data_IF_183355711920
#
_entry.id   IF_183355711920
#
_cell.length_a   1.000
_cell.length_b   1.000
_cell.length_c   1.000
_cell.angle_alpha   90.00
_cell.angle_beta   90.00
_cell.angle_gamma   90.00
#
_symmetry.space_group_name_H-M   'P 1'
#
loop_
_entity.id
_entity.type
_entity.pdbx_description
1 polymer ?
#
# COMPACT_ATOMS: atom_id res chain seq x y z
N UNK A 1 -18.46 16.40 -53.28
CA UNK A 1 -19.18 14.98 -54.38
C UNK A 1 -19.53 15.14 -55.86
N UNK A 2 -19.47 16.47 -55.93
CA UNK A 2 -20.33 16.28 -57.64
C UNK A 2 -19.02 16.67 -58.41
N UNK A 3 -17.77 16.65 -57.85
CA UNK A 3 -16.68 16.67 -58.88
C UNK A 3 -15.98 15.59 -59.94
N UNK A 4 -15.90 14.23 -59.15
CA UNK A 4 -15.47 12.81 -59.70
C UNK A 4 -16.11 12.39 -60.79
N UNK A 5 -17.81 12.58 -60.82
CA UNK A 5 -18.47 12.40 -61.65
C UNK A 5 -18.52 12.66 -63.19
N UNK A 6 -18.36 14.13 -62.56
CA UNK A 6 -18.41 15.15 -63.70
C UNK A 6 -17.27 15.20 -64.48
N UNK A 7 -16.13 14.60 -63.85
CA UNK A 7 -14.43 14.68 -64.87
C UNK A 7 -14.78 13.29 -65.45
N UNK A 8 -15.17 12.16 -64.93
CA UNK A 8 -15.82 11.26 -65.59
C UNK A 8 -16.88 11.27 -66.42
N UNK A 9 -17.80 12.15 -66.66
CA UNK A 9 -18.38 12.57 -67.73
C UNK A 9 -17.96 13.33 -69.18
N UNK A 10 -16.79 14.25 -68.77
CA UNK A 10 -16.32 15.13 -69.53
C UNK A 10 -15.00 13.66 -70.46
N UNK A 11 -14.34 13.07 -69.39
CA UNK A 11 -14.00 12.13 -70.34
C UNK A 11 -14.21 11.32 -71.21
N UNK A 12 -15.41 10.89 -70.78
CA UNK A 12 -16.31 9.79 -71.72
C UNK A 12 -16.99 10.84 -73.07
N UNK A 13 -17.00 11.88 -72.84
CA UNK A 13 -17.38 12.92 -73.63
C UNK A 13 -16.09 13.38 -74.44
N UNK A 14 -15.14 13.54 -73.98
CA UNK A 14 -13.36 13.52 -75.30
C UNK A 14 -13.05 12.15 -75.47
N UNK A 15 -13.56 11.10 -75.38
CA UNK A 15 -13.04 9.51 -75.43
C UNK A 15 -13.66 8.65 -76.53
N UNK A 16 -13.40 8.35 -77.65
CA UNK A 16 -14.13 7.45 -78.72
C UNK A 16 -14.85 6.18 -78.31
N UNK A 17 -16.12 5.81 -78.31
CA UNK A 17 -16.50 5.01 -78.44
C UNK A 17 -16.16 3.53 -78.12
N UNK A 18 -15.46 3.33 -78.75
CA UNK A 18 -14.11 2.52 -78.77
C UNK A 18 -13.46 2.33 -77.23
N UNK A 19 -13.17 3.37 -77.14
CA UNK A 19 -11.91 3.50 -76.26
C UNK A 19 -12.82 3.34 -74.86
N UNK A 20 -13.84 3.67 -74.35
CA UNK A 20 -15.10 3.39 -73.22
C UNK A 20 -15.47 2.25 -73.19
N UNK A 21 -15.54 1.36 -74.62
CA UNK A 21 -15.73 -0.40 -74.14
C UNK A 21 -14.63 -0.84 -73.94
N UNK A 22 -13.58 -0.73 -74.21
CA UNK A 22 -12.50 -1.40 -74.12
C UNK A 22 -12.42 -1.19 -72.38
N UNK A 23 -11.83 0.60 -72.10
CA UNK A 23 -11.95 0.65 -70.47
C UNK A 23 -12.93 -0.06 -69.34
N UNK A 24 -14.16 -0.32 -70.18
CA UNK A 24 -15.06 -1.04 -69.21
C UNK A 24 -14.86 -2.65 -68.97
N UNK A 25 -14.13 -3.24 -70.31
CA UNK A 25 -13.41 -4.58 -70.32
C UNK A 25 -12.49 -4.95 -69.77
N UNK A 26 -11.52 -3.79 -69.19
CA UNK A 26 -10.63 -4.09 -68.41
C UNK A 26 -11.01 -3.57 -67.27
N UNK A 27 -12.28 -2.75 -66.61
CA UNK A 27 -12.53 -2.69 -65.55
C UNK A 27 -13.29 -3.96 -65.05
N UNK A 28 -14.51 -4.61 -65.74
CA UNK A 28 -15.25 -5.89 -65.84
C UNK A 28 -13.94 -7.12 -65.44
N UNK A 29 -12.78 -6.82 -66.07
CA UNK A 29 -11.78 -7.76 -65.74
C UNK A 29 -11.10 -8.07 -64.73
N UNK A 30 -11.05 -6.42 -63.97
CA UNK A 30 -10.29 -6.32 -62.96
C UNK A 30 -10.54 -6.40 -61.81
N UNK A 31 -12.21 -6.04 -61.92
CA UNK A 31 -13.42 -6.57 -60.51
C UNK A 31 -13.65 -8.22 -60.57
N UNK A 32 -13.41 -8.71 -61.64
CA UNK A 32 -13.37 -10.49 -61.82
C UNK A 32 -12.44 -10.78 -60.79
N UNK A 33 -10.77 -10.54 -61.41
CA UNK A 33 -9.58 -10.27 -60.80
C UNK A 33 -9.89 -10.28 -59.17
N UNK A 34 -9.90 -9.16 -59.02
CA UNK A 34 -10.33 -8.45 -57.13
C UNK A 34 -11.27 -9.45 -56.73
N UNK A 35 -12.39 -9.96 -57.37
CA UNK A 35 -13.62 -10.45 -56.31
C UNK A 35 -12.72 -12.07 -56.15
N UNK A 36 -12.18 -12.76 -57.06
CA UNK A 36 -11.01 -14.09 -56.81
C UNK A 36 -10.83 -13.85 -55.85
N UNK A 37 -9.21 -12.63 -55.67
CA UNK A 37 -8.29 -12.68 -55.09
C UNK A 37 -9.01 -12.10 -53.17
N UNK A 38 -10.23 -11.63 -53.60
CA UNK A 38 -11.00 -11.28 -52.47
C UNK A 38 -11.57 -12.75 -51.28
N UNK A 39 -11.46 -13.96 -52.70
CA UNK A 39 -12.34 -14.70 -51.87
C UNK A 39 -11.21 -15.57 -51.18
N UNK A 40 -9.94 -15.81 -52.46
CA UNK A 40 -8.74 -16.11 -51.32
C UNK A 40 -8.21 -15.93 -50.41
N UNK A 41 -8.15 -14.36 -50.05
CA UNK A 41 -7.62 -14.16 -48.95
C UNK A 41 -8.74 -14.21 -47.89
N UNK A 42 -10.05 -14.24 -47.91
CA UNK A 42 -10.98 -14.91 -46.96
C UNK A 42 -11.15 -15.74 -46.93
N UNK A 43 -11.14 -17.10 -47.29
CA UNK A 43 -10.34 -17.89 -46.98
C UNK A 43 -9.24 -18.54 -46.50
N UNK A 44 -8.15 -17.78 -46.98
CA UNK A 44 -6.99 -17.66 -46.04
C UNK A 44 -7.19 -17.27 -44.44
N UNK A 45 -7.89 -16.66 -44.46
CA UNK A 45 -8.25 -15.47 -43.19
C UNK A 45 -9.11 -16.75 -42.55
N UNK A 46 -10.22 -17.44 -42.70
CA UNK A 46 -10.70 -18.61 -42.13
C UNK A 46 -10.23 -19.30 -41.66
N UNK A 47 -9.19 -19.94 -42.48
CA UNK A 47 -7.82 -21.03 -42.40
C UNK A 47 -7.25 -20.83 -41.12
N UNK A 48 -6.54 -19.62 -41.27
CA UNK A 48 -5.63 -19.26 -40.25
C UNK A 48 -6.62 -19.46 -38.39
N UNK A 49 -7.49 -18.50 -38.50
CA UNK A 49 -8.36 -18.49 -37.63
C UNK A 49 -8.71 -19.51 -37.04
N UNK A 50 -9.05 -20.88 -38.01
CA UNK A 50 -9.22 -21.96 -37.35
C UNK A 50 -7.74 -22.74 -36.65
N UNK A 51 -6.81 -22.67 -37.11
CA UNK A 51 -5.64 -22.81 -36.44
C UNK A 51 -5.57 -22.09 -35.15
N UNK A 52 -5.14 -21.15 -35.67
CA UNK A 52 -5.36 -20.11 -34.47
C UNK A 52 -6.33 -20.64 -32.94
N UNK A 53 -7.72 -20.70 -33.31
CA UNK A 53 -8.29 -21.60 -32.21
C UNK A 53 -7.65 -22.66 -31.83
N UNK A 54 -7.35 -24.04 -33.17
CA UNK A 54 -6.74 -25.04 -32.14
C UNK A 54 -5.94 -24.81 -31.16
N UNK A 55 -4.78 -24.06 -31.37
CA UNK A 55 -3.84 -23.82 -30.99
C UNK A 55 -3.94 -23.00 -29.14
N UNK A 56 -5.06 -22.63 -29.28
CA UNK A 56 -5.73 -21.68 -28.09
C UNK A 56 -6.01 -22.85 -27.06
N UNK A 57 -7.22 -23.74 -28.01
CA UNK A 57 -7.28 -24.78 -26.90
C UNK A 57 -6.46 -25.81 -26.08
N UNK A 58 -5.17 -25.94 -27.46
CA UNK A 58 -4.18 -26.85 -26.57
C UNK A 58 -3.29 -25.75 -26.05
N UNK A 59 -3.11 -24.65 -25.66
CA UNK A 59 -2.37 -23.66 -24.43
C UNK A 59 -3.89 -23.88 -23.55
N UNK A 60 -4.82 -23.72 -23.66
CA UNK A 60 -5.54 -23.94 -22.34
C UNK A 60 -5.65 -24.74 -21.33
N UNK A 61 -5.40 -26.24 -22.59
CA UNK A 61 -5.39 -27.49 -21.98
C UNK A 61 -4.37 -27.09 -20.67
N UNK A 62 -3.05 -27.10 -21.17
CA UNK A 62 -1.83 -26.33 -20.68
C UNK A 62 -1.63 -26.03 -19.39
N UNK A 63 -2.64 -24.96 -19.86
CA UNK A 63 -3.05 -23.88 -18.63
C UNK A 63 -3.74 -24.38 -17.48
N UNK A 64 -4.23 -25.48 -17.71
CA UNK A 64 -5.52 -26.30 -16.55
C UNK A 64 -4.42 -26.22 -15.09
N UNK A 65 -5.18 -25.91 -13.91
CA UNK A 65 -4.27 -26.30 -12.74
C UNK A 65 -4.47 -27.40 -12.00
N UNK A 66 -3.52 -27.86 -11.78
CA UNK A 66 -2.10 -27.01 -10.72
C UNK A 66 -1.03 -27.06 -11.42
N UNK A 67 -0.84 -26.06 -11.34
CA UNK A 67 0.78 -25.77 -12.31
C UNK A 67 1.77 -25.27 -10.62
N UNK A 68 3.21 -25.39 -10.90
CA UNK A 68 3.77 -25.47 -10.27
C UNK A 68 4.13 -23.96 -9.67
N UNK A 69 4.73 -23.22 -8.78
CA UNK A 69 5.20 -21.95 -8.90
C UNK A 69 6.43 -21.97 -8.60
N UNK A 70 7.44 -21.08 -8.98
CA UNK A 70 8.67 -20.79 -8.95
C UNK A 70 9.02 -19.02 -9.34
N UNK A 71 10.37 -18.77 -8.73
CA UNK A 71 10.72 -16.98 -8.58
C UNK A 71 11.49 -17.07 -10.04
N UNK A 72 11.87 -16.00 -11.10
CA UNK A 72 12.84 -15.88 -11.75
C UNK A 72 14.31 -15.38 -11.14
N UNK A 73 14.93 -15.65 -11.33
CA UNK A 73 16.25 -15.33 -10.25
C UNK A 73 16.76 -14.88 -11.17
N UNK A 74 16.92 -14.91 -12.89
CA UNK A 74 18.06 -14.02 -13.83
C UNK A 74 17.69 -14.46 -15.13
N UNK A 75 17.80 -13.51 -16.19
CA UNK A 75 17.46 -13.18 -17.10
C UNK A 75 18.32 -12.90 -18.24
N UNK A 76 19.17 -14.58 -18.53
CA UNK A 76 20.48 -14.01 -19.03
C UNK A 76 20.15 -14.28 -20.99
N UNK A 77 20.95 -13.01 -21.82
CA UNK A 77 20.72 -12.77 -23.16
C UNK A 77 21.85 -13.98 -23.68
N UNK A 78 21.51 -15.03 -24.32
CA UNK A 78 22.20 -16.05 -25.46
C UNK A 78 22.82 -15.27 -26.36
N UNK A 79 24.10 -14.41 -26.65
CA UNK A 79 24.06 -14.15 -27.21
C UNK A 79 25.28 -15.46 -28.83
N UNK A 80 25.21 -15.66 -29.53
CA UNK A 80 25.77 -17.31 -30.17
C UNK A 80 27.02 -17.00 -30.62
N UNK A 81 28.09 -15.89 -30.25
CA UNK A 81 29.48 -15.75 -30.90
C UNK A 81 30.15 -16.20 -29.64
N UNK A 82 29.78 -17.21 -28.82
CA UNK A 82 31.03 -17.69 -28.39
C UNK A 82 31.44 -19.28 -28.02
N UNK A 83 29.97 -20.49 -28.58
CA UNK A 83 30.17 -21.25 -27.73
C UNK A 83 30.14 -23.03 -28.88
N UNK A 84 29.62 -22.29 -30.17
CA UNK A 84 29.01 -23.02 -31.63
C UNK A 84 29.98 -22.89 -32.83
N UNK A 85 31.58 -23.33 -32.58
CA UNK A 85 32.16 -23.53 -33.56
C UNK A 85 32.91 -25.01 -33.35
N UNK A 86 32.63 -25.69 -32.00
CA UNK A 86 32.98 -27.16 -32.20
C UNK A 86 31.93 -28.09 -31.85
N UNK A 87 31.27 -28.59 -32.70
CA UNK A 87 30.90 -29.72 -32.76
C UNK A 87 30.17 -30.10 -33.88
N UNK A 88 30.40 -31.41 -34.53
CA UNK A 88 29.44 -31.62 -35.61
C UNK A 88 28.94 -33.10 -35.12
N UNK A 89 28.04 -32.55 -35.04
CA UNK A 89 26.04 -33.78 -35.46
C UNK A 89 25.26 -32.96 -34.84
N UNK A 90 24.32 -33.08 -35.68
CA UNK A 90 22.95 -32.22 -35.38
C UNK A 90 22.99 -31.42 -34.48
N UNK A 91 23.34 -29.97 -34.40
CA UNK A 91 23.27 -29.40 -33.59
C UNK A 91 21.17 -29.24 -33.92
N UNK A 92 20.69 -29.51 -31.98
CA UNK A 92 19.44 -29.03 -32.08
C UNK A 92 18.74 -27.58 -32.36
N UNK A 93 18.05 -27.16 -33.26
CA UNK A 93 17.32 -25.86 -33.90
C UNK A 93 17.14 -24.80 -32.48
N UNK A 94 17.03 -25.75 -31.39
CA UNK A 94 17.02 -24.90 -29.93
C UNK A 94 18.24 -24.64 -29.95
N UNK A 95 19.63 -25.03 -29.90
CA UNK A 95 20.69 -24.55 -29.58
C UNK A 95 20.87 -23.43 -30.45
N UNK A 96 20.70 -23.04 -31.64
CA UNK A 96 20.99 -21.98 -32.62
C UNK A 96 20.21 -21.00 -32.10
N UNK A 97 19.26 -20.77 -31.14
CA UNK A 97 18.58 -19.41 -31.32
C UNK A 97 18.95 -18.48 -30.31
N UNK A 98 19.06 -17.66 -30.92
CA UNK A 98 19.23 -15.81 -30.10
C UNK A 98 17.96 -16.00 -29.66
N UNK A 99 18.24 -16.10 -27.79
CA UNK A 99 17.13 -16.11 -27.61
C UNK A 99 17.56 -15.63 -26.14
N UNK A 100 16.38 -14.43 -24.99
CA UNK A 100 16.63 -14.27 -23.79
C UNK A 100 16.36 -15.64 -23.07
N UNK A 101 16.99 -16.22 -22.34
CA UNK A 101 17.04 -17.18 -21.69
C UNK A 101 16.53 -16.68 -20.31
N UNK A 102 16.36 -17.81 -18.81
CA UNK A 102 15.79 -17.67 -17.87
C UNK A 102 16.49 -18.40 -16.78
N UNK A 103 17.03 -17.96 -15.41
CA UNK A 103 17.22 -19.07 -14.59
C UNK A 103 16.05 -18.89 -13.89
N UNK A 104 15.16 -20.09 -13.79
CA UNK A 104 13.94 -20.13 -12.57
C UNK A 104 14.44 -20.93 -11.76
N UNK A 105 13.73 -20.61 -10.08
CA UNK A 105 14.16 -21.51 -8.99
C UNK A 105 12.62 -21.76 -8.88
N UNK A 106 12.39 -23.07 -8.65
CA UNK A 106 11.26 -23.87 -7.80
C UNK A 106 10.96 -23.35 -6.93
N UNK A 107 9.48 -23.80 -6.05
CA UNK A 107 9.30 -23.93 -4.70
C UNK A 107 9.73 -25.11 -4.51
N UNK A 108 9.99 -26.21 -5.27
CA UNK A 108 10.62 -27.36 -4.94
C UNK A 108 12.29 -27.08 -4.26
N UNK A 109 12.74 -25.93 -4.32
CA UNK A 109 13.98 -25.52 -4.24
C UNK A 109 14.95 -26.12 -4.87
N UNK A 110 14.85 -26.28 -6.36
CA UNK A 110 15.31 -26.60 -7.37
C UNK A 110 15.60 -25.52 -8.81
N UNK A 111 16.86 -25.01 -9.50
CA UNK A 111 17.56 -24.23 -10.22
C UNK A 111 17.07 -24.62 -11.28
N UNK A 112 16.72 -24.41 -12.44
CA UNK A 112 16.16 -24.90 -13.62
C UNK A 112 16.98 -23.87 -14.42
N UNK A 113 17.64 -24.31 -15.40
CA UNK A 113 18.16 -22.90 -16.78
C UNK A 113 16.71 -23.24 -17.68
N UNK A 114 16.01 -22.48 -18.25
CA UNK A 114 15.16 -22.28 -19.12
C UNK A 114 16.06 -21.48 -20.60
N UNK A 115 16.17 -22.69 -21.30
CA UNK A 115 16.79 -22.00 -22.83
C UNK A 115 15.48 -21.15 -23.75
N UNK A 116 14.09 -21.29 -23.61
CA UNK A 116 12.88 -20.74 -23.96
C UNK A 116 12.13 -20.44 -22.64
N UNK A 117 11.65 -19.20 -22.65
CA UNK A 117 11.26 -18.28 -21.78
C UNK A 117 9.18 -18.72 -21.99
N UNK A 118 8.95 -19.94 -22.62
CA UNK A 118 7.53 -20.04 -22.67
C UNK A 118 6.65 -19.39 -23.03
N UNK A 119 5.54 -19.06 -22.58
CA UNK A 119 4.33 -18.28 -22.86
C UNK A 119 4.51 -16.82 -22.69
N UNK A 120 5.46 -16.64 -21.73
CA UNK A 120 5.19 -14.99 -21.27
C UNK A 120 6.02 -14.18 -21.72
N UNK A 121 6.27 -13.02 -22.06
CA UNK A 121 7.00 -11.78 -23.00
C UNK A 121 7.99 -11.76 -22.08
N UNK A 122 9.66 -11.76 -22.29
CA UNK A 122 10.87 -11.70 -21.85
C UNK A 122 11.10 -10.32 -21.59
N UNK A 123 10.41 -9.26 -21.72
CA UNK A 123 10.59 -7.83 -21.41
C UNK A 123 9.63 -7.37 -20.17
N UNK A 124 8.22 -8.63 -19.60
CA UNK A 124 7.71 -8.12 -18.89
C UNK A 124 8.28 -8.69 -17.20
N UNK A 125 9.16 -9.86 -17.47
CA UNK A 125 9.97 -10.92 -16.25
C UNK A 125 11.17 -9.48 -16.14
N UNK A 126 11.08 -9.36 -14.56
CA UNK A 126 11.81 -9.11 -14.61
C UNK A 126 12.63 -9.58 -12.93
N UNK A 127 13.77 -10.00 -12.30
CA UNK A 127 14.46 -10.79 -11.02
C UNK A 127 13.40 -11.01 -10.20
N UNK A 128 13.21 -11.75 -9.57
CA UNK A 128 12.41 -12.13 -8.52
C UNK A 128 10.86 -11.86 -8.43
N UNK A 129 9.99 -12.06 -9.84
CA UNK A 129 8.85 -11.79 -9.85
C UNK A 129 8.42 -13.62 -9.59
N UNK A 130 7.01 -13.58 -9.27
CA UNK A 130 6.92 -14.53 -8.77
C UNK A 130 5.87 -15.47 -10.36
N UNK A 131 6.19 -16.81 -10.66
CA UNK A 131 5.32 -17.46 -11.95
C UNK A 131 4.91 -18.49 -11.76
N UNK A 132 4.21 -19.28 -12.80
CA UNK A 132 3.11 -20.43 -12.62
C UNK A 132 4.14 -20.91 -13.47
N UNK A 133 4.35 -22.44 -13.69
CA UNK A 133 6.02 -23.15 -14.14
C UNK A 133 4.52 -24.44 -14.55
N UNK A 134 4.27 -25.01 -15.32
CA UNK A 134 4.21 -26.44 -15.59
C UNK A 134 5.20 -27.32 -14.95
N UNK A 135 4.34 -28.18 -14.35
CA UNK A 135 4.53 -29.07 -13.11
C UNK A 135 5.77 -30.05 -14.02
N UNK A 136 5.23 -30.16 -15.12
CA UNK A 136 6.06 -31.46 -15.90
C UNK A 136 7.50 -31.08 -17.39
N UNK A 137 7.04 -30.01 -17.87
CA UNK A 137 7.97 -29.37 -19.12
C UNK A 137 9.08 -27.48 -17.86
N UNK A 138 8.58 -27.11 -16.87
CA UNK A 138 9.32 -26.66 -16.08
C UNK A 138 9.01 -25.22 -17.15
N UNK A 139 8.34 -25.16 -18.09
CA UNK A 139 7.86 -23.81 -18.99
C UNK A 139 7.15 -22.64 -17.90
N UNK A 140 7.55 -21.44 -18.39
CA UNK A 140 6.97 -20.67 -17.79
C UNK A 140 5.29 -20.09 -18.49
N UNK A 141 4.57 -20.51 -17.67
CA UNK A 141 2.68 -20.60 -18.25
C UNK A 141 2.49 -18.95 -18.15
N UNK A 142 2.44 -18.44 -16.81
CA UNK A 142 1.89 -17.22 -16.75
C UNK A 142 2.94 -16.41 -15.24
N UNK A 143 2.34 -15.12 -14.97
CA UNK A 143 3.32 -14.25 -14.39
C UNK A 143 2.27 -14.29 -13.01
N UNK A 144 2.47 -14.66 -12.35
CA UNK A 144 1.39 -14.12 -11.02
C UNK A 144 1.97 -13.15 -10.43
N UNK A 145 0.81 -12.40 -9.71
CA UNK A 145 1.13 -11.23 -8.63
C UNK A 145 2.06 -11.68 -7.97
N UNK A 146 2.74 -10.35 -7.48
CA UNK A 146 3.25 -10.69 -6.50
C UNK A 146 2.75 -11.00 -4.87
N UNK A 147 3.52 -11.82 -4.34
CA UNK A 147 2.89 -12.69 -3.13
C UNK A 147 3.02 -11.98 -2.25
N UNK A 148 2.72 -10.73 -1.11
CA UNK A 148 2.75 -10.53 0.48
C UNK A 148 2.42 -11.06 1.54
N UNK A 149 3.79 -11.02 2.38
CA UNK A 149 3.34 -12.27 3.54
C UNK A 149 1.88 -11.96 4.38
N UNK A 150 1.23 -12.97 4.46
CA UNK A 150 0.07 -12.88 5.36
C UNK A 150 -0.18 -12.05 6.34
N UNK A 151 1.05 -11.47 7.12
CA UNK A 151 0.87 -10.36 8.13
C UNK A 151 0.74 -9.27 7.67
N UNK A 152 1.31 -8.74 6.39
CA UNK A 152 0.96 -7.82 5.69
C UNK A 152 -0.34 -7.43 5.11
N UNK A 153 -0.88 -8.28 4.99
CA UNK A 153 -1.73 -8.47 4.21
C UNK A 153 -3.16 -7.80 5.56
N UNK A 154 -2.77 -8.45 7.07
CA UNK A 154 -3.59 -8.25 8.00
C UNK A 154 -3.13 -6.88 8.42
N UNK A 155 -2.06 -6.65 8.00
CA UNK A 155 -1.99 -4.80 8.60
C UNK A 155 -2.52 -3.82 7.90
N UNK A 156 -3.50 -4.20 6.97
CA UNK A 156 -4.00 -3.50 5.83
C UNK A 156 -5.35 -3.94 6.56
N UNK A 157 -5.58 -2.44 7.16
CA UNK A 157 -6.97 -1.92 7.13
C UNK A 157 -8.39 -1.62 6.66
N UNK A 158 -9.14 -3.15 6.35
CA UNK A 158 -9.94 -3.08 5.07
C UNK A 158 -11.28 -2.09 5.76
N UNK A 159 -11.57 -1.92 7.09
CA UNK A 159 -12.39 -0.88 7.76
C UNK A 159 -12.03 0.92 7.44
N UNK A 160 -12.31 1.59 6.84
CA UNK A 160 -11.91 2.90 7.17
C UNK A 160 -12.68 3.11 8.67
N UNK A 161 -11.61 4.19 9.13
CA UNK A 161 -11.98 4.41 10.34
C UNK A 161 -12.88 5.50 10.35
N UNK A 162 -14.23 5.51 11.17
CA UNK A 162 -15.15 6.37 11.28
C UNK A 162 -15.11 8.02 11.86
N UNK A 163 -13.70 7.72 12.30
CA UNK A 163 -13.14 8.29 13.51
C UNK A 163 -13.32 10.15 12.72
N UNK A 164 -14.03 11.06 13.92
CA UNK A 164 -14.00 12.49 12.92
C UNK A 164 -12.88 13.07 13.52
N UNK A 165 -12.55 14.49 13.63
CA UNK A 165 -11.53 15.32 14.26
C UNK A 165 -12.57 15.83 15.52
N UNK A 166 -13.95 15.38 15.24
CA UNK A 166 -15.35 16.55 16.19
C UNK A 166 -14.99 15.41 17.49
N UNK A 167 -14.84 14.17 17.65
CA UNK A 167 -14.19 13.13 18.44
C UNK A 167 -13.07 13.60 19.47
N UNK A 168 -11.92 14.47 18.93
CA UNK A 168 -10.63 14.34 19.51
C UNK A 168 -10.77 15.96 20.18
N UNK A 169 -11.08 16.38 21.61
CA UNK A 169 -11.23 17.29 22.47
C UNK A 169 -9.48 17.64 22.42
N UNK A 170 -9.44 18.97 22.40
CA UNK A 170 -8.32 20.10 22.70
C UNK A 170 -7.14 19.78 22.42
N UNK A 171 -7.30 19.06 21.13
CA UNK A 171 -5.45 19.01 20.56
C UNK A 171 -5.31 19.82 19.26
N UNK A 172 -6.05 21.16 18.93
CA UNK A 172 -5.84 21.55 17.74
C UNK A 172 -4.85 22.13 17.17
N UNK A 173 -4.20 22.23 18.07
CA UNK A 173 -2.45 22.57 17.54
C UNK A 173 -2.64 21.53 16.40
N UNK A 174 -2.20 20.04 17.51
CA UNK A 174 -1.45 19.10 17.16
C UNK A 174 -2.34 18.69 15.65
N UNK A 175 -3.85 18.53 15.53
CA UNK A 175 -4.23 18.49 14.68
C UNK A 175 -4.02 18.98 13.26
N UNK A 176 -3.98 20.49 13.45
CA UNK A 176 -3.53 21.31 12.29
C UNK A 176 -2.07 21.27 12.19
N UNK A 177 -1.29 21.21 12.39
CA UNK A 177 -0.09 20.42 12.38
C UNK A 177 -0.26 19.26 11.80
N UNK A 178 -0.98 18.12 11.97
CA UNK A 178 -0.84 17.07 10.90
C UNK A 178 -1.63 17.14 9.75
N UNK A 179 -2.28 17.47 9.85
CA UNK A 179 -3.14 18.02 8.72
C UNK A 179 -2.19 18.62 7.66
N UNK A 180 -1.38 19.70 8.08
CA UNK A 180 -0.53 20.24 7.53
C UNK A 180 0.81 19.02 6.87
N UNK A 181 0.85 18.20 7.61
CA UNK A 181 1.84 17.25 7.17
C UNK A 181 2.02 16.29 6.79
N UNK A 182 0.09 15.73 6.34
CA UNK A 182 -0.23 14.27 6.01
C UNK A 182 -1.75 14.94 4.62
N UNK A 183 -2.35 15.53 5.27
CA UNK A 183 -3.44 15.88 4.33
C UNK A 183 -3.50 16.48 3.21
N UNK A 184 -2.70 18.22 3.72
CA UNK A 184 -2.42 19.17 2.40
C UNK A 184 -1.26 18.58 1.24
N UNK A 185 -0.41 17.85 1.86
CA UNK A 185 0.47 16.98 0.71
C UNK A 185 -0.38 16.14 -0.27
N UNK A 186 -1.23 15.43 0.09
CA UNK A 186 -2.49 14.45 -0.56
C UNK A 186 -3.36 15.19 -1.19
N UNK A 187 -3.92 16.02 -1.02
CA UNK A 187 -4.92 16.63 -1.22
C UNK A 187 -4.59 17.64 -2.21
N UNK A 188 -3.22 18.89 -2.32
CA UNK A 188 -3.09 19.93 -2.98
C UNK A 188 -1.87 19.48 -3.50
N UNK A 189 -1.10 18.74 -3.86
CA UNK A 189 -0.12 18.31 -4.61
C UNK A 189 0.28 19.04 -5.34
N UNK A 190 -0.11 19.78 -6.22
CA UNK A 190 0.07 21.14 -7.12
C UNK A 190 0.35 22.13 -6.61
N UNK A 191 0.05 22.55 -5.31
CA UNK A 191 0.38 23.82 -4.77
C UNK A 191 1.93 23.78 -4.08
N UNK A 192 2.40 22.63 -3.82
CA UNK A 192 3.86 22.26 -3.15
C UNK A 192 4.54 22.01 -4.87
N UNK A 193 4.25 21.36 -5.79
CA UNK A 193 4.77 21.53 -7.11
C UNK A 193 5.12 23.19 -7.99
N UNK A 194 4.17 23.96 -7.43
CA UNK A 194 4.14 25.49 -7.80
C UNK A 194 4.89 26.31 -6.97
N UNK A 195 4.92 26.35 -5.84
CA UNK A 195 5.81 26.70 -4.69
C UNK A 195 7.54 26.04 -4.42
N UNK A 196 7.49 25.03 -5.38
CA UNK A 196 8.75 24.23 -5.63
C UNK A 196 9.74 23.65 -4.08
N UNK A 197 8.75 23.06 -2.86
CA UNK A 197 9.26 23.14 -1.65
C UNK A 197 8.86 21.52 -2.20
N UNK A 198 9.38 20.42 -0.82
CA UNK A 198 9.44 19.54 -1.09
C UNK A 198 8.07 19.12 0.18
N UNK A 199 7.26 18.44 -0.07
CA UNK A 199 6.35 17.41 1.46
C UNK A 199 7.21 17.27 2.29
N UNK A 200 6.69 17.64 3.61
CA UNK A 200 7.30 16.54 4.52
C UNK A 200 7.15 14.96 4.28
N UNK A 201 8.24 14.04 4.75
CA UNK A 201 8.03 12.67 4.13
C UNK A 201 7.38 11.84 5.49
N UNK A 202 7.46 12.47 6.42
CA UNK A 202 6.74 11.59 7.33
C UNK A 202 6.54 12.44 9.14
N UNK A 203 5.87 12.21 9.60
CA UNK A 203 5.72 12.73 11.08
C UNK A 203 5.64 11.85 12.47
N UNK A 204 6.22 12.72 13.47
CA UNK A 204 6.92 11.71 14.03
C UNK A 204 6.07 12.36 15.56
N UNK A 205 4.82 11.34 16.41
CA UNK A 205 3.54 12.09 17.38
C UNK A 205 4.50 11.17 18.73
N UNK A 206 4.70 12.53 19.87
CA UNK A 206 5.32 11.55 21.11
C UNK A 206 5.07 12.41 22.00
N UNK A 207 4.66 11.50 23.34
CA UNK A 207 4.43 12.39 25.19
C UNK A 207 3.74 11.15 25.43
N UNK A 208 3.22 11.32 26.69
CA UNK A 208 2.60 10.62 27.54
C UNK A 208 1.65 9.80 26.20
N UNK A 209 1.54 8.42 27.22
CA UNK A 209 0.56 7.47 26.89
C UNK A 209 -0.52 7.89 27.39
N UNK A 210 -1.67 7.55 26.41
CA UNK A 210 -3.22 8.02 26.78
C UNK A 210 -3.64 9.30 26.49
N UNK A 211 -2.85 9.99 25.83
CA UNK A 211 -3.45 11.31 24.97
C UNK A 211 -3.76 11.21 24.00
N UNK A 212 -3.97 10.07 22.91
CA UNK A 212 -4.53 9.72 21.43
C UNK A 212 -3.62 10.09 20.08
N UNK A 213 -2.86 9.97 20.28
CA UNK A 213 -2.01 9.62 19.47
C UNK A 213 -2.41 8.76 18.18
N UNK A 214 -2.85 7.50 18.63
CA UNK A 214 -3.00 6.54 17.66
C UNK A 214 -4.85 6.77 17.38
N UNK A 215 -5.43 7.37 18.20
CA UNK A 215 -7.00 7.95 17.63
C UNK A 215 -6.99 9.25 16.76
N UNK A 216 -5.76 10.05 16.68
CA UNK A 216 -5.94 10.89 15.54
C UNK A 216 -5.37 10.29 14.42
N UNK A 217 -4.09 9.33 14.23
CA UNK A 217 -3.82 8.64 13.00
C UNK A 217 -4.97 8.35 12.48
N UNK A 218 -5.70 7.62 13.23
CA UNK A 218 -6.65 6.94 12.51
C UNK A 218 -7.54 7.77 11.77
N UNK A 219 -8.20 9.11 12.92
CA UNK A 219 -8.90 10.11 12.32
C UNK A 219 -8.61 11.05 10.71
N UNK A 220 -7.20 11.13 10.65
CA UNK A 220 -6.44 11.33 10.09
C UNK A 220 -6.40 10.94 7.98
N UNK A 221 -6.69 9.15 8.80
CA UNK A 221 -6.57 8.28 7.47
C UNK A 221 -8.01 8.08 7.29
N UNK A 222 -8.54 8.80 8.05
CA UNK A 222 -10.35 9.00 7.94
C UNK A 222 -10.79 9.98 6.58
N UNK A 223 -10.26 10.65 7.13
CA UNK A 223 -10.82 12.17 6.23
C UNK A 223 -10.05 12.26 5.53
N UNK A 224 -8.50 11.81 4.45
CA UNK A 224 -8.02 11.80 3.98
C UNK A 224 -8.00 11.07 2.68
N UNK A 225 -9.14 9.80 3.40
CA UNK A 225 -9.66 9.11 2.06
C UNK A 225 -8.39 7.90 1.34
N UNK A 226 -7.25 8.48 2.40
CA UNK A 226 -6.16 7.38 1.94
C UNK A 226 -6.10 5.54 2.51
N UNK A 227 -4.99 5.11 2.03
CA UNK A 227 -5.17 3.31 2.58
C UNK A 227 -4.44 3.67 3.61
N UNK A 228 -4.78 3.14 4.62
CA UNK A 228 -3.82 3.06 5.77
C UNK A 228 -3.23 1.98 6.66
N UNK A 229 -2.24 1.47 6.77
CA UNK A 229 -1.09 1.01 6.84
C UNK A 229 -1.14 0.72 8.41
N UNK A 230 -1.97 0.17 9.26
CA UNK A 230 -1.58 0.08 10.29
C UNK A 230 -0.25 -1.07 10.83
N UNK A 231 0.96 -0.71 11.16
CA UNK A 231 1.78 -1.50 11.97
C UNK A 231 2.42 -1.02 13.00
N UNK A 232 2.42 -2.20 13.72
CA UNK A 232 2.64 -2.55 15.37
C UNK A 232 4.28 -2.59 14.88
N UNK A 233 5.31 -1.75 15.56
CA UNK A 233 6.48 -1.79 15.59
C UNK A 233 6.90 -3.46 16.45
N UNK A 234 6.21 -4.12 17.66
CA UNK A 234 6.39 -4.94 18.21
C UNK A 234 6.39 -6.29 17.17
N UNK A 235 5.86 -5.91 16.33
CA UNK A 235 5.27 -7.08 15.40
C UNK A 235 6.62 -7.11 14.05
N UNK A 236 7.15 -6.56 14.36
CA UNK A 236 8.74 -6.59 13.31
C UNK A 236 9.83 -7.15 13.98
N UNK A 237 9.22 -7.28 15.41
CA UNK A 237 10.75 -8.08 15.99
C UNK A 237 10.54 -9.69 16.07
N UNK A 238 10.88 -10.55 15.07
CA UNK A 238 10.39 -12.02 14.63
C UNK A 238 11.81 -12.69 15.41
N UNK A 239 11.02 -13.74 15.80
CA UNK A 239 12.60 -14.88 16.11
C UNK A 239 13.18 -15.32 15.14
N UNK A 240 13.10 -15.30 13.85
CA UNK A 240 13.44 -15.56 12.59
C UNK A 240 14.68 -14.38 11.79
N UNK A 241 15.73 -14.93 11.57
CA UNK A 241 16.54 -13.31 11.24
C UNK A 241 16.51 -13.24 9.72
N UNK A 242 15.81 -11.93 9.94
CA UNK A 242 15.70 -11.14 8.46
C UNK A 242 14.16 -11.60 7.97
N UNK A 243 13.44 -11.78 8.66
CA UNK A 243 11.88 -12.05 8.91
C UNK A 243 11.14 -10.41 9.19
N UNK A 244 12.21 -9.85 10.11
CA UNK A 244 11.67 -8.09 10.17
C UNK A 244 11.76 -7.61 9.07
N UNK A 245 12.86 -7.49 8.36
CA UNK A 245 13.34 -6.81 7.50
C UNK A 245 12.57 -7.11 6.29
N UNK A 246 12.37 -8.31 5.86
CA UNK A 246 11.89 -8.71 5.02
C UNK A 246 10.31 -7.98 4.69
N UNK A 247 9.84 -8.30 5.98
CA UNK A 247 8.21 -7.74 6.65
C UNK A 247 8.03 -6.26 6.57
N UNK A 248 9.38 -5.03 6.64
CA UNK A 248 9.51 -4.02 6.31
C UNK A 248 9.36 -3.49 4.87
N UNK A 249 10.01 -4.59 4.03
CA UNK A 249 9.76 -4.08 3.11
C UNK A 249 9.02 -4.49 1.79
N UNK A 250 8.04 -5.65 2.61
CA UNK A 250 6.80 -5.64 2.30
C UNK A 250 5.57 -4.96 2.60
N UNK A 251 5.52 -4.49 3.35
CA UNK A 251 4.59 -3.44 4.03
C UNK A 251 4.94 -2.11 3.13
N UNK A 252 5.86 -1.79 2.82
CA UNK A 252 6.37 -0.35 1.87
C UNK A 252 5.83 -0.61 0.14
N UNK A 253 6.24 -1.67 -0.21
CA UNK A 253 6.05 -1.97 -1.47
C UNK A 253 4.19 -2.23 -1.76
N UNK A 254 3.26 -3.09 -0.66
CA UNK A 254 2.14 -3.06 -0.67
C UNK A 254 1.93 -1.65 -0.86
N UNK A 255 1.72 -0.36 0.45
CA UNK A 255 2.02 0.76 0.20
C UNK A 255 1.77 1.56 -0.92
N UNK A 256 3.27 1.06 -1.87
CA UNK A 256 3.55 1.80 -3.17
C UNK A 256 2.39 1.06 -4.30
N UNK A 257 1.88 0.28 -4.02
CA UNK A 257 0.96 -0.22 -4.70
C UNK A 257 -0.46 0.06 -4.71
N UNK A 258 -0.99 0.55 -3.37
CA UNK A 258 -2.17 1.05 -2.97
C UNK A 258 -2.24 2.43 -2.95
N UNK A 259 -1.21 3.15 -3.34
CA UNK A 259 -1.28 4.77 -3.38
C UNK A 259 -2.28 5.25 -3.70
N UNK A 260 -2.43 6.62 -3.14
CA UNK A 260 -1.88 7.07 -2.02
C UNK A 260 -2.59 6.16 -0.76
N UNK A 261 -1.56 5.79 0.43
CA UNK A 261 -1.20 5.34 1.85
C UNK A 261 -0.55 6.24 2.84
N UNK A 262 -0.99 6.07 3.65
CA UNK A 262 -0.92 6.40 5.29
C UNK A 262 -0.48 4.64 6.02
N UNK A 263 1.49 4.72 5.81
CA UNK A 263 1.55 3.90 7.54
C UNK A 263 1.84 4.52 8.41
N UNK A 264 1.55 3.81 9.60
CA UNK A 264 1.05 4.42 11.00
C UNK A 264 2.05 3.13 11.71
N UNK A 265 3.27 3.51 11.95
CA UNK A 265 3.97 2.96 13.17
C UNK A 265 3.71 3.29 14.47
N UNK A 266 2.96 2.40 15.05
CA UNK A 266 2.88 2.71 16.56
C UNK A 266 3.86 1.77 17.22
N UNK A 267 4.14 2.48 18.57
CA UNK A 267 5.61 2.00 19.39
C UNK A 267 6.54 1.90 18.89
N UNK A 268 7.16 2.68 18.51
CA UNK A 268 8.62 3.03 17.62
C UNK A 268 9.72 2.85 18.54
N UNK A 269 9.62 2.99 20.00
CA UNK A 269 10.23 2.37 20.72
C UNK A 269 10.50 0.97 20.86
N UNK A 270 9.71 0.17 20.46
CA UNK A 270 10.16 -1.27 20.08
C UNK A 270 11.37 -1.64 19.34
N UNK A 271 11.85 -0.90 18.57
CA UNK A 271 12.43 -0.89 17.08
C UNK A 271 13.79 -0.06 17.47
N UNK A 272 13.23 1.75 17.90
CA UNK A 272 13.92 2.95 17.32
C UNK A 272 15.44 2.71 18.37
N UNK A 273 15.25 2.11 19.24
CA UNK A 273 16.22 2.13 20.57
C UNK A 273 17.59 2.33 20.12
N UNK A 274 18.25 3.46 20.55
CA UNK A 274 19.66 3.83 20.99
C UNK A 274 19.99 2.92 20.83
N UNK A 275 21.56 2.12 20.33
CA UNK A 275 22.58 1.36 20.39
C UNK A 275 23.38 1.31 21.35
N UNK A 276 22.89 -0.08 22.38
CA UNK A 276 23.74 0.12 23.45
C UNK A 276 24.68 -1.38 23.21
N UNK A 277 25.59 -1.31 23.57
CA UNK A 277 26.73 -2.08 23.25
C UNK A 277 26.49 -3.95 24.10
N UNK A 278 25.28 -4.40 23.74
CA UNK A 278 24.39 -4.98 24.17
C UNK A 278 24.55 -6.56 23.27
N UNK A 279 25.86 -7.55 23.97
CA UNK A 279 26.18 -8.52 23.25
C UNK A 279 25.19 -9.71 23.29
N UNK A 280 23.71 -8.98 23.28
CA UNK A 280 22.40 -10.27 22.95
C UNK A 280 22.11 -10.07 21.36
N UNK A 281 21.72 -11.90 21.19
CA UNK A 281 21.68 -11.31 19.58
C UNK A 281 20.18 -11.19 19.57
N UNK A 282 19.37 -11.16 20.46
CA UNK A 282 17.99 -10.71 19.46
C UNK A 282 18.09 -8.96 19.30
N UNK A 283 18.91 -8.39 20.31
CA UNK A 283 19.06 -6.61 19.71
C UNK A 283 19.66 -6.13 18.49
N UNK A 284 20.56 -7.45 18.17
CA UNK A 284 20.98 -7.80 16.65
C UNK A 284 19.42 -7.57 15.49
N UNK A 285 19.11 -8.18 15.73
CA UNK A 285 18.12 -8.70 14.54
C UNK A 285 17.11 -7.37 14.80
N UNK A 286 16.53 -6.74 15.88
CA UNK A 286 15.68 -5.62 15.79
C UNK A 286 16.13 -4.23 15.62
N UNK A 287 17.71 -4.07 16.10
CA UNK A 287 18.46 -3.32 14.88
C UNK A 287 18.81 -3.41 13.41
N UNK A 288 18.56 -4.41 12.98
CA UNK A 288 18.98 -4.86 11.43
C UNK A 288 17.23 -4.59 10.72
N UNK A 289 16.37 -4.86 11.42
CA UNK A 289 14.96 -4.35 10.94
C UNK A 289 14.36 -3.03 10.73
N UNK A 290 15.24 -2.36 11.94
CA UNK A 290 14.97 -0.61 12.40
C UNK A 290 16.03 -0.24 11.00
N UNK A 291 17.35 -1.00 10.59
CA UNK A 291 17.96 -0.48 9.69
C UNK A 291 17.59 -0.25 8.63
N UNK A 292 16.06 -1.78 7.99
CA UNK A 292 15.85 -1.97 6.73
C UNK A 292 14.45 -0.83 7.09
N UNK A 293 14.02 -0.26 7.91
CA UNK A 293 13.39 0.54 7.78
C UNK A 293 13.75 2.28 7.47
N UNK A 294 14.70 2.67 8.04
CA UNK A 294 15.44 3.95 7.96
C UNK A 294 15.77 3.49 5.85
N UNK A 295 16.52 2.37 5.84
CA UNK A 295 16.63 2.47 3.93
C UNK A 295 15.33 3.00 3.55
N UNK A 296 14.19 1.84 3.82
CA UNK A 296 12.97 2.26 2.73
C UNK A 296 12.98 3.69 3.12
N UNK A 297 13.01 4.15 4.56
CA UNK A 297 12.03 5.74 4.19
C UNK A 297 12.80 6.49 3.65
N UNK A 298 14.55 6.38 3.76
CA UNK A 298 15.01 7.24 2.72
C UNK A 298 14.88 7.40 1.33
N UNK A 299 14.59 5.79 0.49
CA UNK A 299 14.29 5.14 -0.60
C UNK A 299 13.30 5.70 -1.14
N UNK A 300 12.52 6.52 -0.59
CA UNK A 300 11.26 7.01 -1.51
C UNK A 300 11.42 8.35 -1.79
N UNK A 301 10.91 9.29 -2.92
CA UNK A 301 10.93 10.26 -3.43
C UNK A 301 9.89 11.04 -2.79
N UNK A 302 10.47 12.36 -2.27
CA UNK A 302 9.33 13.11 -1.59
C UNK A 302 7.83 13.85 -2.05
N UNK A 303 7.94 13.03 -3.99
CA UNK A 303 6.76 13.13 -4.72
C UNK A 303 6.16 11.74 -4.19
N UNK A 304 6.14 10.78 -3.32
CA UNK A 304 5.81 9.60 -3.56
C UNK A 304 4.22 9.78 -2.45
N UNK A 305 3.44 9.03 -3.19
CA UNK A 305 1.75 9.28 -2.65
C UNK A 305 1.71 8.51 -1.11
N UNK A 306 3.17 8.25 -0.61
CA UNK A 306 3.06 7.26 0.45
C UNK A 306 3.58 7.90 1.43
N UNK A 307 2.71 8.08 2.77
CA UNK A 307 3.04 9.24 4.10
C UNK A 307 3.36 8.28 5.37
N UNK A 308 4.37 8.53 6.23
CA UNK A 308 4.65 7.45 7.39
C UNK A 308 4.61 8.50 8.36
N UNK A 309 3.39 8.03 9.33
CA UNK A 309 2.68 8.34 10.74
C UNK A 309 3.98 7.81 11.80
N UNK A 310 4.41 7.75 12.69
CA UNK A 310 4.99 7.27 13.64
C UNK A 310 5.07 7.71 15.01
N UNK A 311 4.55 7.21 15.91
CA UNK A 311 4.01 7.05 17.30
C UNK A 311 5.24 6.74 18.31
N UNK A 312 5.36 7.05 19.32
CA UNK A 312 6.54 7.19 20.48
C UNK A 312 6.20 7.60 22.00
N UNK A 313 5.69 7.02 22.65
CA UNK A 313 6.17 7.46 24.04
C UNK A 313 6.88 7.91 24.64
N UNK A 314 8.18 7.62 23.93
CA UNK A 314 9.36 7.73 24.74
C UNK A 314 10.56 8.78 23.24
N UNK A 315 10.68 9.42 23.36
CA UNK A 315 11.10 10.14 22.22
C UNK A 315 12.65 10.17 22.93
N UNK A 316 12.97 9.93 24.26
CA UNK A 316 14.58 10.16 24.90
C UNK A 316 15.19 8.53 24.24
N UNK A 317 14.60 7.37 24.15
CA UNK A 317 15.11 6.28 23.66
C UNK A 317 14.98 6.42 22.46
N UNK A 318 14.58 6.66 21.54
CA UNK A 318 14.95 6.66 20.14
C UNK A 318 16.21 7.24 19.30
N UNK A 319 16.92 6.31 18.49
CA UNK A 319 17.87 6.93 17.97
C UNK A 319 17.69 7.66 16.99
N UNK A 320 18.50 8.70 16.99
CA UNK A 320 18.95 9.79 16.37
C UNK A 320 19.06 9.89 14.95
N UNK A 321 19.32 8.96 14.58
CA UNK A 321 19.35 8.74 13.27
C UNK A 321 17.64 8.59 12.56
N UNK A 322 16.53 8.00 13.15
CA UNK A 322 15.25 8.45 13.03
C UNK A 322 14.46 10.12 12.55
N UNK A 323 15.12 10.28 14.26
CA UNK A 323 14.83 11.65 13.96
C UNK A 323 15.29 12.79 12.83
N UNK A 324 16.39 12.65 12.14
CA UNK A 324 17.25 13.32 11.03
C UNK A 324 15.87 13.56 10.14
N UNK A 325 16.53 15.22 9.44
CA UNK A 325 15.24 15.27 8.36
C UNK A 325 15.63 14.88 7.20
N UNK A 326 14.81 14.33 6.21
CA UNK A 326 14.26 13.98 5.26
C UNK A 326 13.76 12.48 5.37
N UNK A 327 13.12 12.35 7.05
CA UNK A 327 12.76 10.96 7.30
C UNK A 327 11.44 11.21 8.35
N UNK A 328 11.40 11.80 9.68
CA UNK A 328 10.82 12.25 10.04
C UNK A 328 10.75 13.54 10.66
N UNK A 329 10.49 14.61 9.72
CA UNK A 329 10.18 15.71 9.79
C UNK A 329 9.68 16.58 10.16
N UNK A 330 8.54 16.06 10.84
CA UNK A 330 7.56 16.87 11.66
C UNK A 330 7.59 16.11 13.18
N UNK A 331 7.88 17.17 13.92
CA UNK A 331 7.76 16.44 15.23
C UNK A 331 6.46 16.66 16.15
N UNK A 332 5.77 16.21 16.13
CA UNK A 332 4.37 16.73 17.08
C UNK A 332 4.09 16.16 18.59
N UNK A 333 4.31 17.38 19.66
CA UNK A 333 4.37 17.08 20.90
C UNK A 333 2.71 17.28 20.84
N UNK A 334 2.62 15.97 21.90
CA UNK A 334 1.22 15.42 22.46
C UNK A 334 1.87 15.78 24.19
N UNK A 335 1.04 17.06 24.53
CA UNK A 335 1.06 17.41 26.19
C UNK A 335 0.10 16.74 26.55
N UNK A 336 0.52 16.71 27.99
CA UNK A 336 -1.29 16.46 28.67
C UNK A 336 -2.05 17.44 28.49
N UNK A 337 -3.73 16.92 28.63
CA UNK A 337 -4.74 18.22 28.43
C UNK A 337 -4.88 19.35 29.61
N UNK A 338 -4.94 20.61 28.91
CA UNK A 338 -5.21 21.36 29.61
C UNK A 338 -6.91 21.41 30.21
N UNK A 339 -6.66 22.54 31.39
CA UNK A 339 -8.39 22.50 32.00
C UNK A 339 -9.19 22.30 30.13
N UNK A 340 -9.30 23.21 29.44
CA UNK A 340 -10.37 22.98 28.47
C UNK A 340 -10.44 22.16 28.01
N UNK A 341 -9.29 21.72 27.61
CA UNK A 341 -9.41 20.29 26.95
C UNK A 341 -9.66 19.05 27.51
N UNK A 342 -9.96 19.03 29.05
CA UNK A 342 -10.01 18.00 29.41
C UNK A 342 -11.63 18.16 30.09
N UNK A 343 -12.14 19.20 29.43
CA UNK A 343 -13.74 19.55 29.65
C UNK A 343 -14.10 19.22 28.49
N UNK A 344 -13.92 19.48 27.03
CA UNK A 344 -14.01 18.75 25.87
C UNK A 344 -13.92 17.56 26.02
N UNK A 345 -12.98 16.79 25.95
CA UNK A 345 -12.93 15.78 26.11
C UNK A 345 -13.74 14.67 27.04
N UNK A 346 -14.02 15.32 27.99
CA UNK A 346 -15.33 14.87 29.13
C UNK A 346 -16.47 14.61 28.26
N UNK A 347 -16.97 16.20 27.04
CA UNK A 347 -17.94 16.36 26.89
C UNK A 347 -18.11 15.59 25.74
N UNK A 348 -17.51 15.31 24.95
CA UNK A 348 -17.54 14.29 24.08
C UNK A 348 -17.61 12.57 24.67
N UNK A 349 -17.33 12.09 25.09
CA UNK A 349 -17.53 11.35 25.78
C UNK A 349 -19.19 10.69 26.79
N UNK A 350 -19.30 11.91 27.15
CA UNK A 350 -20.42 12.20 27.78
C UNK A 350 -21.48 12.12 26.50
N UNK A 351 -21.62 12.54 25.20
CA UNK A 351 -22.24 12.35 24.09
C UNK A 351 -23.07 10.58 24.09
N UNK A 352 -22.46 10.28 24.40
CA UNK A 352 -22.38 8.54 23.82
C UNK A 352 -23.29 8.00 25.45
N UNK A 353 -23.84 8.57 26.66
CA UNK A 353 -24.14 8.48 27.55
C UNK A 353 -25.43 8.88 28.14
N UNK A 354 -26.66 8.60 28.79
CA UNK A 354 -28.07 9.41 29.24
C UNK A 354 -27.47 10.31 30.56
N UNK A 355 -27.14 11.33 30.27
CA UNK A 355 -26.27 12.13 31.01
C UNK A 355 -27.33 13.51 31.09
N UNK A 356 -27.80 14.01 31.91
CA UNK A 356 -28.62 15.67 32.48
C UNK A 356 -28.09 16.67 32.15
N UNK A 357 -27.46 16.73 31.04
CA UNK A 357 -26.56 18.13 30.67
C UNK A 357 -26.65 19.45 31.47
N UNK A 358 -28.04 19.25 31.97
CA UNK A 358 -28.01 21.01 32.69
C UNK A 358 -27.60 20.75 34.10
N UNK A 359 -27.74 19.75 34.34
CA UNK A 359 -27.20 19.24 36.02
C UNK A 359 -25.44 19.00 36.00
N UNK A 360 -24.75 18.70 34.92
CA UNK A 360 -23.10 18.42 34.72
C UNK A 360 -22.46 19.68 34.84
N UNK A 361 -21.90 20.27 35.60
CA UNK A 361 -20.97 21.11 34.96
C UNK A 361 -19.32 20.60 34.46
N UNK A 362 -19.10 20.46 33.50
CA UNK A 362 -18.16 19.91 33.07
C UNK A 362 -16.82 20.61 33.26
N UNK A 363 -16.83 22.04 33.34
CA UNK A 363 -15.96 23.07 34.31
C UNK A 363 -15.36 22.36 35.62
N UNK A 364 -16.17 22.11 36.35
CA UNK A 364 -15.86 22.05 37.68
C UNK A 364 -15.29 20.55 37.52
N UNK A 365 -15.77 19.35 36.50
CA UNK A 365 -15.12 18.12 36.87
C UNK A 365 -13.55 18.29 36.33
N UNK A 366 -13.39 19.52 35.24
CA UNK A 366 -12.10 19.89 34.51
C UNK A 366 -11.24 20.01 35.52
N UNK A 367 -11.21 21.06 36.35
CA UNK A 367 -11.00 21.17 37.40
C UNK A 367 -10.51 20.16 38.94
N UNK A 368 -11.39 19.21 39.00
CA UNK A 368 -11.44 17.88 39.71
C UNK A 368 -10.01 17.10 39.24
N UNK A 369 -10.16 17.13 37.90
CA UNK A 369 -9.42 15.74 37.04
C UNK A 369 -7.54 16.34 36.92
N UNK A 370 -7.09 16.79 37.80
CA UNK A 370 -5.57 17.23 37.66
C UNK A 370 -4.96 16.21 37.08
N UNK A 371 -4.11 16.26 36.22
CA UNK A 371 -2.80 15.45 35.34
C UNK A 371 -3.97 14.37 34.88
N UNK A 372 -5.00 14.53 34.53
CA UNK A 372 -5.39 13.11 33.47
C UNK A 372 -5.39 13.18 32.35
N UNK A 373 -4.77 11.91 31.84
CA UNK A 373 -5.07 11.79 29.99
C UNK A 373 -6.35 11.51 29.90
N UNK A 374 -6.23 11.58 29.05
CA UNK A 374 -7.59 11.42 27.73
C UNK A 374 -8.05 9.83 28.02
N UNK A 375 -7.26 9.05 28.37
CA UNK A 375 -8.10 7.56 28.65
C UNK A 375 -8.73 7.27 29.88
N UNK A 376 -7.82 8.08 30.72
CA UNK A 376 -8.24 8.77 32.37
C UNK A 376 -10.01 9.18 32.32
N UNK A 377 -9.81 10.23 31.78
CA UNK A 377 -11.23 11.02 31.57
C UNK A 377 -12.08 9.93 31.03
N UNK A 378 -11.72 9.24 29.60
CA UNK A 378 -12.69 8.44 29.32
C UNK A 378 -13.47 6.89 30.50
N UNK A 379 -12.37 6.60 31.28
CA UNK A 379 -12.76 5.84 32.35
C UNK A 379 -13.74 6.84 33.41
N UNK A 380 -13.37 7.72 33.69
CA UNK A 380 -14.02 8.25 34.53
C UNK A 380 -15.20 8.35 34.31
N UNK A 381 -15.70 8.57 32.85
CA UNK A 381 -17.19 8.69 32.23
C UNK A 381 -17.80 7.43 32.12
N UNK A 382 -16.65 6.51 32.00
CA UNK A 382 -17.31 4.57 32.45
C UNK A 382 -17.70 4.23 33.53
N UNK A 383 -17.10 5.03 34.72
CA UNK A 383 -17.59 4.23 35.74
C UNK A 383 -18.27 5.16 36.66
N UNK A 384 -18.79 6.38 35.67
CA UNK A 384 -19.72 7.19 36.66
C UNK A 384 -21.22 6.82 36.33
N UNK A 385 -21.01 5.54 34.60
CA UNK A 385 -21.79 4.97 34.05
C UNK A 385 -22.36 3.77 35.02
N UNK A 386 -21.09 2.91 35.82
CA UNK A 386 -21.32 2.03 36.47
C UNK A 386 -21.90 2.34 38.03
N UNK A 387 -21.30 3.54 38.45
CA UNK A 387 -21.78 4.21 39.68
C UNK A 387 -23.68 4.08 39.97
N UNK A 388 -23.62 5.27 38.50
CA UNK A 388 -25.09 5.17 38.81
C UNK A 388 -26.10 4.15 38.40
N UNK A 389 -25.55 3.74 37.78
CA UNK A 389 -26.56 1.99 37.36
C UNK A 389 -25.93 1.08 38.58
N UNK A 390 -25.36 0.91 39.20
CA UNK A 390 -25.19 -0.05 40.63
C UNK A 390 -26.29 0.92 41.58
N UNK A 391 -26.55 1.96 41.70
CA UNK A 391 -27.52 2.86 42.49
C UNK A 391 -29.19 2.75 42.14
N UNK A 392 -29.40 2.19 40.93
CA UNK A 392 -30.55 1.90 40.15
C UNK A 392 -30.93 3.45 39.36
N UNK A 393 -29.90 4.20 38.99
CA UNK A 393 -30.42 5.30 38.29
C UNK A 393 -30.31 4.67 36.83
N UNK A 394 -31.51 5.48 36.26
CA UNK A 394 -31.01 5.86 34.43
C UNK A 394 -30.59 6.94 33.87
N UNK A 395 -30.21 8.21 34.43
CA UNK A 395 -29.98 9.07 34.39
C UNK A 395 -28.40 9.18 34.99
N UNK A 396 -27.33 9.65 35.01
CA UNK A 396 -26.23 10.36 35.35
C UNK A 396 -26.15 11.50 35.75
N UNK A 397 -26.06 12.10 36.71
CA UNK A 397 -26.05 13.02 37.57
C UNK A 397 -24.26 13.41 37.73
N UNK A 398 -24.08 14.53 38.21
CA UNK A 398 -22.65 15.43 38.31
C UNK A 398 -22.20 15.08 39.83
N UNK A 399 -22.97 13.97 40.98
CA UNK A 399 -22.44 13.76 41.56
C UNK A 399 -22.07 11.84 41.85
N UNK A 400 -22.32 11.25 40.62
CA UNK A 400 -21.88 10.08 39.93
C UNK A 400 -20.36 10.23 39.53
N UNK A 401 -20.33 11.73 38.70
CA UNK A 401 -18.84 11.80 38.11
C UNK A 401 -18.15 12.04 39.18
N UNK A 402 -18.20 12.89 40.51
CA UNK A 402 -17.41 13.09 41.43
C UNK A 402 -16.77 11.85 41.93
N UNK A 403 -17.88 11.08 42.43
CA UNK A 403 -17.66 9.56 42.94
C UNK A 403 -16.64 8.77 41.62
N UNK A 404 -16.96 8.98 40.93
CA UNK A 404 -16.47 8.04 39.77
C UNK A 404 -14.53 8.97 39.62
N UNK A 405 -14.72 10.44 39.73
CA UNK A 405 -13.01 10.98 39.87
C UNK A 405 -12.35 10.51 40.84
N UNK A 406 -12.60 10.54 42.15
CA UNK A 406 -12.30 10.14 43.33
C UNK A 406 -12.10 7.86 43.63
N UNK A 407 -13.10 7.56 42.67
CA UNK A 407 -12.38 6.18 42.40
C UNK A 407 -11.27 5.91 41.62
N UNK A 408 -10.99 6.54 39.64
CA UNK A 408 -10.13 6.34 39.29
C UNK A 408 -8.71 7.59 40.13
N UNK A 409 -8.95 8.33 40.79
CA UNK A 409 -8.13 8.71 41.42
C UNK A 409 -7.39 7.38 42.87
N UNK A 410 -7.79 7.04 43.20
CA UNK A 410 -7.81 6.07 45.15
C UNK A 410 -7.16 4.47 43.63
N UNK A 411 -7.51 4.48 42.12
CA UNK A 411 -6.75 3.38 41.20
C UNK A 411 -5.30 4.10 41.10
N UNK A 412 -5.33 5.20 41.04
CA UNK A 412 -3.79 5.95 40.92
C UNK A 412 -2.97 6.43 42.18
N UNK A 413 -3.89 6.27 43.13
CA UNK A 413 -3.03 6.27 44.53
C UNK A 413 -2.80 5.05 45.70
N UNK A 414 -2.94 4.14 44.87
CA UNK A 414 -3.08 2.45 45.54
C UNK A 414 -1.33 2.77 46.50
N UNK A 415 -0.51 3.37 46.39
CA UNK A 415 0.32 3.77 47.76
C UNK A 415 -0.35 4.45 48.81
N UNK A 416 -0.64 3.59 49.71
CA UNK A 416 -1.64 4.23 50.46
C UNK A 416 -1.06 5.16 51.96
N UNK A 417 -1.49 6.37 51.35
CA UNK A 417 -1.48 7.72 51.83
C UNK A 417 -1.66 7.39 54.04
N UNK A 418 -0.96 7.32 54.72
CA UNK A 418 -0.84 6.84 56.31
C UNK A 418 -1.09 7.90 56.92
N UNK A 419 -1.48 9.55 56.55
CA UNK A 419 -1.05 10.58 56.77
C UNK A 419 -2.42 11.21 57.13
N UNK A 420 -3.13 11.11 57.99
CA UNK A 420 -3.92 12.07 58.36
C UNK A 420 -4.29 13.61 58.44
#
# INVERSE_FOLDING_TARGET
>A
MASEDDELLNEIMQSSTEDIINRTKLLDNDIKVMRSESQRLTHEKTVMLERIKDNQEKIANNKQLPFLVGNVVELLDLDVDKESTEQGANVDLDATRTGKSAVIKTSTRQTIFLPMIGLVDPTKLKPNDLIGLNKDSYLILDTLPSEYDSRVKAMEVDEKPTEDYSDIGGLDKQIEELIEAVVLPMQQADKFKNLGVKPPKGALMYGPPGTGKTLLARACAAQSGATFLKLAAPQLVQMFIGDGAKLVRDAFALAKEKAPTIIFIDELDAIGTKRFDSDKSGDREVQRTMLELLNQLDGFGSDDRVKVLAATNRVDTLDPALLRSGRLDRKIEFPLPSEEARESVLKIHARKLNCDNNSVNWRELARSTDEFNGAQLKAVTVEAGMIALRNGKSIIKHEDFVEAIAEVQARKSKSVNFYA
#
